data_IF_217119832640
#
_entry.id   IF_217119832640
#
_cell.length_a   1.000
_cell.length_b   1.000
_cell.length_c   1.000
_cell.angle_alpha   90.00
_cell.angle_beta   90.00
_cell.angle_gamma   90.00
#
_symmetry.space_group_name_H-M   'P 1'
#
loop_
_entity.id
_entity.type
_entity.pdbx_description
1 polymer ?
#
# COMPACT_ATOMS: atom_id res chain seq x y z
N UNK A 1 -8.60 -27.85 -16.66
CA UNK A 1 -8.09 -27.57 -15.28
C UNK A 1 -8.79 -28.37 -13.66
N UNK A 2 -7.64 -28.91 -13.54
CA UNK A 2 -7.88 -29.91 -12.08
C UNK A 2 -7.73 -29.29 -10.23
N UNK A 3 -8.66 -27.38 -10.39
CA UNK A 3 -7.88 -26.51 -9.58
C UNK A 3 -8.08 -27.22 -7.91
N UNK A 4 -7.14 -27.22 -7.40
CA UNK A 4 -6.87 -27.21 -5.88
C UNK A 4 -6.34 -25.68 -4.91
N UNK A 5 -7.03 -25.72 -3.80
CA UNK A 5 -5.85 -25.27 -2.83
C UNK A 5 -5.26 -25.53 -2.07
N UNK A 6 -3.74 -24.82 -1.73
CA UNK A 6 -3.32 -25.20 -0.41
C UNK A 6 -2.64 -23.91 0.50
N UNK A 7 -3.00 -23.87 1.58
CA UNK A 7 -2.75 -22.83 2.70
C UNK A 7 -1.23 -22.49 2.44
N UNK A 8 -1.29 -21.13 2.78
CA UNK A 8 0.36 -20.27 2.71
C UNK A 8 0.71 -21.12 3.82
N UNK A 9 1.63 -21.32 4.21
CA UNK A 9 2.56 -21.63 5.47
C UNK A 9 3.63 -20.90 5.22
N UNK A 10 4.32 -21.03 7.06
CA UNK A 10 6.32 -20.41 6.81
C UNK A 10 7.03 -21.06 6.01
N UNK A 11 6.54 -22.21 5.54
CA UNK A 11 7.65 -22.88 4.30
C UNK A 11 7.24 -22.30 3.15
N UNK A 12 6.63 -21.94 2.74
CA UNK A 12 5.83 -21.65 1.43
C UNK A 12 5.88 -20.23 1.11
N UNK A 13 6.02 -18.94 2.13
CA UNK A 13 6.17 -17.71 2.41
C UNK A 13 7.75 -17.44 0.85
N UNK A 14 8.25 -17.97 0.58
CA UNK A 14 9.20 -17.67 -0.20
C UNK A 14 8.68 -18.09 -1.87
N UNK A 15 8.15 -19.55 -1.73
CA UNK A 15 7.39 -19.53 -2.91
C UNK A 15 6.36 -18.58 -3.29
N UNK A 16 5.58 -18.03 -2.25
CA UNK A 16 4.48 -16.96 -2.39
C UNK A 16 4.97 -15.65 -2.62
N UNK A 17 6.41 -15.20 -2.36
CA UNK A 17 6.70 -14.29 -2.34
C UNK A 17 7.55 -13.88 -3.99
N UNK A 18 8.49 -15.33 -4.46
CA UNK A 18 8.83 -15.54 -5.62
C UNK A 18 7.35 -15.10 -6.74
N UNK A 19 6.05 -15.79 -6.50
CA UNK A 19 5.43 -16.06 -6.94
C UNK A 19 4.69 -14.27 -7.51
N UNK A 20 4.20 -13.36 -6.34
CA UNK A 20 3.97 -12.18 -6.29
C UNK A 20 4.98 -11.19 -7.15
N UNK A 21 6.56 -11.35 -6.83
CA UNK A 21 7.44 -11.22 -8.14
C UNK A 21 7.12 -11.00 -9.40
N UNK A 22 6.87 -12.40 -9.48
CA UNK A 22 6.79 -12.73 -10.95
C UNK A 22 4.88 -12.20 -11.95
N UNK A 23 4.42 -12.33 -11.19
CA UNK A 23 3.28 -11.84 -12.03
C UNK A 23 2.77 -10.27 -11.58
N UNK A 24 2.41 -9.56 -12.92
CA UNK A 24 2.24 -8.14 -13.00
C UNK A 24 1.01 -7.62 -12.09
N UNK A 25 -0.11 -8.79 -12.26
CA UNK A 25 -1.00 -8.44 -11.10
C UNK A 25 -0.85 -7.88 -9.89
N UNK A 26 -0.09 -8.70 -9.55
CA UNK A 26 0.76 -8.67 -7.87
C UNK A 26 1.52 -7.61 -7.66
N UNK A 27 1.22 -6.91 -6.45
CA UNK A 27 2.50 -5.71 -5.81
C UNK A 27 2.87 -6.28 -4.41
N UNK A 28 3.70 -5.32 -4.14
CA UNK A 28 3.60 -5.32 -2.40
C UNK A 28 2.73 -5.84 -1.05
N UNK A 29 1.24 -5.49 -1.69
CA UNK A 29 0.45 -5.80 -0.81
C UNK A 29 0.20 -7.15 -0.96
N UNK A 30 0.46 -8.17 -1.47
CA UNK A 30 0.27 -9.42 -1.88
C UNK A 30 1.35 -9.88 -1.35
N UNK A 31 2.29 -9.72 -0.80
CA UNK A 31 3.49 -10.27 -0.75
C UNK A 31 3.08 -11.20 1.31
N UNK A 32 4.00 -12.14 1.35
CA UNK A 32 4.00 -12.59 2.78
C UNK A 32 4.18 -11.53 4.03
N UNK A 33 5.47 -10.22 3.57
CA UNK A 33 6.19 -9.68 4.54
C UNK A 33 4.57 -8.40 4.90
N UNK A 34 3.38 -8.38 4.28
CA UNK A 34 2.22 -7.55 4.36
C UNK A 34 1.15 -8.09 4.81
N UNK A 35 1.18 -9.71 4.38
CA UNK A 35 0.17 -10.54 5.24
C UNK A 35 1.11 -10.59 6.69
N UNK A 36 1.96 -10.48 6.96
CA UNK A 36 2.64 -10.57 8.40
C UNK A 36 2.13 -9.39 9.12
N UNK A 37 2.58 -7.97 8.09
CA UNK A 37 2.28 -6.98 9.07
C UNK A 37 0.39 -6.70 9.27
N UNK A 38 -0.68 -6.97 8.46
CA UNK A 38 -1.66 -7.45 8.44
C UNK A 38 -2.43 -7.98 9.59
N UNK A 39 -1.88 -9.21 9.87
CA UNK A 39 -1.84 -9.91 10.78
C UNK A 39 -1.67 -9.13 12.44
N UNK A 40 -0.39 -8.70 12.27
CA UNK A 40 0.30 -7.86 13.58
C UNK A 40 -0.34 -6.44 13.83
N UNK A 41 -1.33 -5.56 12.80
CA UNK A 41 -1.65 -4.19 12.59
C UNK A 41 -2.81 -3.94 13.89
N UNK A 42 -3.46 -4.90 13.53
CA UNK A 42 -4.99 -4.04 14.65
C UNK A 42 -5.09 -5.77 15.71
N UNK A 43 -4.74 -5.76 16.46
CA UNK A 43 -4.85 -6.84 17.55
C UNK A 43 -5.91 -6.78 18.25
N UNK A 44 -6.45 -5.81 18.55
CA UNK A 44 -7.73 -5.79 18.37
C UNK A 44 -8.75 -6.38 18.12
N UNK A 45 -8.45 -6.80 16.24
CA UNK A 45 -9.38 -7.67 15.17
C UNK A 45 -8.96 -8.82 14.94
N UNK A 46 -8.45 -9.43 16.38
CA UNK A 46 -8.07 -10.84 16.51
C UNK A 46 -7.75 -11.74 15.09
N UNK A 47 -6.82 -11.23 14.01
CA UNK A 47 -6.75 -11.52 13.16
C UNK A 47 -6.36 -12.65 12.82
N UNK A 48 -6.62 -13.75 11.81
CA UNK A 48 -5.93 -14.93 11.26
C UNK A 48 -6.12 -14.93 9.80
N UNK A 49 -4.44 -15.84 9.69
CA UNK A 49 -4.39 -15.72 7.89
C UNK A 49 -4.88 -17.01 7.55
N UNK A 50 -5.86 -17.18 6.40
CA UNK A 50 -6.19 -17.92 5.58
C UNK A 50 -5.63 -17.92 4.22
N UNK A 51 -4.48 -17.08 3.69
CA UNK A 51 -4.62 -16.66 2.91
C UNK A 51 -3.97 -18.21 1.91
N UNK A 52 -4.23 -18.57 0.87
CA UNK A 52 -4.01 -19.76 0.06
C UNK A 52 -3.23 -19.54 -1.23
N UNK A 53 -2.45 -20.52 -1.77
CA UNK A 53 -2.41 -20.89 -2.90
C UNK A 53 -3.58 -21.29 -4.08
N UNK A 54 -3.16 -21.27 -5.49
CA UNK A 54 -4.51 -22.44 -6.36
C UNK A 54 -3.49 -22.87 -7.03
N UNK A 55 -3.20 -24.48 -7.29
CA UNK A 55 -2.85 -25.21 -8.07
C UNK A 55 -3.29 -25.77 -9.30
N UNK A 56 -2.73 -25.95 -10.63
CA UNK A 56 -3.27 -26.94 -11.78
C UNK A 56 -2.65 -28.40 -11.44
N UNK A 57 -2.53 -29.16 -11.07
CA UNK A 57 -2.15 -30.00 -10.65
C UNK A 57 -0.45 -29.96 -9.63
N UNK A 58 0.59 -29.87 -10.26
CA UNK A 58 1.63 -29.44 -9.51
C UNK A 58 2.10 -27.50 -9.52
N UNK A 59 1.78 -26.91 -10.76
CA UNK A 59 2.04 -25.83 -10.93
C UNK A 59 0.58 -24.66 -10.11
N UNK A 60 1.44 -23.73 -9.35
CA UNK A 60 0.66 -22.04 -8.73
C UNK A 60 0.63 -21.35 -9.89
N UNK A 61 -0.87 -21.39 -9.96
CA UNK A 61 -1.75 -21.02 -11.11
C UNK A 61 -2.30 -19.46 -10.47
N UNK A 62 -2.58 -19.36 -9.25
CA UNK A 62 -2.91 -17.84 -8.67
C UNK A 62 -2.22 -17.94 -6.97
N UNK A 63 -2.62 -16.58 -6.45
CA UNK A 63 -2.78 -16.53 -4.95
C UNK A 63 -3.68 -16.20 -4.53
N UNK A 64 -4.24 -16.32 -3.16
CA UNK A 64 -4.97 -15.62 -3.07
C UNK A 64 -5.03 -14.74 -1.29
N UNK A 65 -4.22 -13.64 -1.46
CA UNK A 65 -4.42 -12.78 0.51
C UNK A 65 -5.50 -13.10 0.87
N UNK A 66 -6.07 -13.74 1.97
CA UNK A 66 -7.01 -13.55 2.72
C UNK A 66 -6.36 -13.72 4.61
N UNK A 67 -7.25 -12.67 5.34
CA UNK A 67 -6.97 -12.63 6.34
C UNK A 67 -8.73 -12.29 6.89
N UNK A 68 -8.82 -13.40 8.10
CA UNK A 68 -10.45 -13.17 8.96
C UNK A 68 -10.28 -12.53 10.33
N UNK A 69 -10.67 -11.26 9.94
CA UNK A 69 -10.71 -10.02 11.25
C UNK A 69 -11.85 -10.20 11.71
N UNK A 70 -11.98 -10.07 12.91
CA UNK A 70 -12.98 -10.53 14.19
C UNK A 70 -13.01 -8.91 14.79
N UNK A 71 -14.15 -8.41 14.77
CA UNK A 71 -14.47 -6.69 15.34
C UNK A 71 -15.90 -7.09 15.92
N UNK A 72 -16.14 -6.23 17.28
CA UNK A 72 -16.92 -6.06 18.36
C UNK A 72 -17.77 -5.08 18.49
N UNK A 73 -18.79 -4.74 17.95
CA UNK A 73 -19.59 -3.57 17.96
C UNK A 73 -20.92 -3.90 18.90
N UNK A 74 -21.13 -3.32 19.54
CA UNK A 74 -21.87 -2.87 20.56
C UNK A 74 -22.30 -4.69 21.34
N UNK A 75 -21.58 -5.10 21.40
CA UNK A 75 -21.60 -6.61 22.48
C UNK A 75 -21.87 -7.63 21.22
N UNK A 76 -22.36 -7.62 19.98
CA UNK A 76 -22.11 -7.56 18.61
C UNK A 76 -20.83 -8.61 17.61
N UNK A 77 -20.65 -9.43 17.21
CA UNK A 77 -19.12 -10.15 16.95
C UNK A 77 -19.68 -10.25 15.31
N UNK A 78 -18.96 -9.57 14.89
CA UNK A 78 -18.53 -9.07 13.24
C UNK A 78 -17.12 -9.85 12.44
N UNK A 79 -17.58 -11.11 11.41
CA UNK A 79 -16.11 -11.50 11.00
C UNK A 79 -16.05 -10.87 9.68
N UNK A 80 -14.93 -10.47 9.26
CA UNK A 80 -14.94 -9.98 7.67
C UNK A 80 -13.58 -10.40 7.31
N UNK A 81 -13.47 -10.34 5.67
CA UNK A 81 -12.26 -10.77 4.86
C UNK A 81 -11.76 -9.10 4.36
N UNK A 82 -11.01 -9.05 5.44
CA UNK A 82 -10.49 -7.66 5.08
C UNK A 82 -9.31 -7.56 5.71
N UNK A 83 -8.15 -6.48 5.84
CA UNK A 83 -6.89 -5.93 6.11
C UNK A 83 -6.68 -4.38 6.75
N UNK A 84 -6.67 -5.03 8.12
CA UNK A 84 -6.77 -3.80 9.23
C UNK A 84 -7.62 -3.37 9.55
N UNK A 85 -9.40 -3.64 9.03
CA UNK A 85 -10.52 -3.39 8.98
C UNK A 85 -10.95 -2.48 7.26
N UNK A 86 -9.80 -2.40 6.76
CA UNK A 86 -9.88 -2.08 5.14
C UNK A 86 -10.15 -3.13 4.21
N UNK A 87 -10.02 -2.93 3.26
CA UNK A 87 -9.87 -3.73 1.74
C UNK A 87 -8.38 -4.34 1.98
N UNK A 88 -8.38 -5.88 1.46
CA UNK A 88 -7.39 -6.86 1.36
C UNK A 88 -7.27 -6.55 -0.13
N UNK A 89 -5.86 -7.05 -1.00
CA UNK A 89 -5.61 -7.10 -2.18
C UNK A 89 -6.81 -8.15 -2.69
N UNK A 90 -6.99 -7.99 -4.07
CA UNK A 90 -7.85 -9.36 -3.98
C UNK A 90 -7.14 -10.27 -4.82
N UNK A 91 -7.62 -11.59 -5.01
CA UNK A 91 -6.56 -13.10 -5.62
C UNK A 91 -5.88 -12.22 -7.14
N UNK A 92 -5.08 -12.74 -7.36
CA UNK A 92 -3.87 -12.45 -8.54
C UNK A 92 -3.42 -14.11 -8.80
N UNK A 93 -3.83 -13.90 -10.04
CA UNK A 93 -3.20 -14.93 -11.25
C UNK A 93 -1.81 -14.71 -11.40
N UNK A 94 -1.23 -15.73 -11.06
CA UNK A 94 0.62 -15.81 -11.45
C UNK A 94 0.91 -16.61 -12.03
N UNK A 95 0.19 -17.33 -13.54
CA UNK A 95 0.55 -17.86 -14.38
C UNK A 95 0.10 -17.02 -15.64
N UNK A 96 0.95 -16.21 -16.25
CA UNK A 96 0.55 -15.46 -17.34
C UNK A 96 0.53 -16.09 -18.50
N UNK A 97 1.00 -17.85 -18.66
CA UNK A 97 0.29 -18.45 -19.75
C UNK A 97 -1.18 -18.80 -19.74
N UNK A 98 -2.08 -18.51 -19.02
CA UNK A 98 -3.38 -18.96 -18.82
C UNK A 98 -4.04 -18.12 -19.78
N UNK A 99 -5.02 -18.13 -20.49
CA UNK A 99 -5.99 -17.75 -21.25
C UNK A 99 -6.85 -17.15 -20.55
N UNK A 100 -7.36 -15.89 -20.84
CA UNK A 100 -8.42 -15.39 -20.31
C UNK A 100 -9.73 -16.26 -19.73
N UNK A 101 -10.37 -17.65 -20.31
CA UNK A 101 -11.22 -18.31 -20.48
C UNK A 101 -10.39 -19.12 -19.07
N UNK A 102 -9.26 -19.66 -19.12
CA UNK A 102 -8.45 -20.33 -18.15
C UNK A 102 -8.65 -19.20 -16.75
N UNK A 103 -7.60 -17.94 -16.96
CA UNK A 103 -7.90 -16.96 -15.75
C UNK A 103 -9.46 -16.69 -15.16
N UNK A 104 -10.02 -16.85 -15.83
CA UNK A 104 -11.79 -16.48 -15.26
C UNK A 104 -12.42 -17.20 -14.54
N UNK A 105 -12.18 -19.11 -15.04
CA UNK A 105 -12.08 -20.38 -14.40
C UNK A 105 -11.56 -20.45 -13.25
N UNK A 106 -10.74 -20.10 -13.10
CA UNK A 106 -8.96 -20.29 -11.85
C UNK A 106 -10.18 -18.98 -10.57
N UNK A 107 -10.41 -18.19 -11.10
CA UNK A 107 -10.82 -16.76 -10.48
C UNK A 107 -12.58 -17.04 -9.87
N UNK A 108 -13.13 -17.84 -10.67
CA UNK A 108 -14.71 -18.64 -10.28
C UNK A 108 -14.38 -19.49 -9.18
N UNK A 109 -13.05 -20.25 -9.22
CA UNK A 109 -12.88 -21.78 -8.00
C UNK A 109 -12.48 -20.62 -6.85
N UNK A 110 -11.44 -19.72 -7.06
CA UNK A 110 -11.41 -18.74 -5.78
C UNK A 110 -12.38 -18.25 -4.79
N UNK A 111 -12.94 -17.84 -6.06
CA UNK A 111 -14.32 -16.99 -5.35
C UNK A 111 -14.95 -18.32 -4.15
N UNK A 112 -15.39 -19.80 -5.30
CA UNK A 112 -15.82 -20.13 -4.42
C UNK A 112 -15.47 -20.59 -2.58
N UNK A 113 -14.10 -20.83 -2.99
CA UNK A 113 -13.45 -21.54 -1.65
C UNK A 113 -13.42 -20.47 -0.61
N UNK A 114 -13.54 -18.76 -1.04
CA UNK A 114 -14.33 -17.63 -0.40
C UNK A 114 -15.59 -17.81 0.51
N UNK A 115 -15.96 -18.60 -0.80
CA UNK A 115 -17.68 -18.53 -0.06
C UNK A 115 -17.73 -19.34 1.08
N UNK A 116 -17.07 -20.58 0.41
CA UNK A 116 -17.07 -22.26 1.76
C UNK A 116 -16.17 -21.60 2.32
N UNK A 117 -15.21 -20.61 2.84
CA UNK A 117 -14.42 -20.27 3.90
C UNK A 117 -15.25 -18.86 4.73
N UNK A 118 -16.11 -18.42 4.32
CA UNK A 118 -17.07 -17.84 4.68
C UNK A 118 -18.10 -17.62 5.38
N UNK A 119 -18.55 -19.08 4.43
CA UNK A 119 -20.19 -19.91 5.44
C UNK A 119 -18.85 -20.46 6.44
N UNK A 120 -18.50 -21.18 6.75
CA UNK A 120 -17.30 -21.65 7.57
C UNK A 120 -16.83 -20.74 8.86
N UNK A 121 -16.95 -19.63 8.87
CA UNK A 121 -16.13 -18.75 9.59
C UNK A 121 -17.47 -17.44 9.50
N UNK A 122 -18.62 -18.02 9.56
CA UNK A 122 -19.82 -16.94 9.50
C UNK A 122 -19.60 -15.43 9.49
N UNK A 123 -18.79 -15.22 8.29
CA UNK A 123 -18.01 -13.60 7.64
C UNK A 123 -19.24 -13.12 6.91
N UNK A 124 -19.40 -11.83 7.46
CA UNK A 124 -20.25 -10.94 6.77
C UNK A 124 -20.40 -10.10 5.88
N UNK A 125 -19.12 -9.75 5.71
CA UNK A 125 -18.52 -8.80 4.44
C UNK A 125 -17.07 -9.12 4.07
N UNK A 126 -17.25 -9.21 2.89
CA UNK A 126 -15.65 -9.60 1.94
C UNK A 126 -15.18 -8.18 1.44
N UNK A 127 -13.94 -7.77 1.23
CA UNK A 127 -13.46 -6.14 1.19
C UNK A 127 -12.43 -6.61 0.43
N UNK A 128 -12.06 -6.07 -1.07
CA UNK A 128 -11.11 -6.60 -1.65
C UNK A 128 -11.14 -4.67 -2.48
N UNK A 129 -9.50 -4.53 -2.86
CA UNK A 129 -9.08 -3.44 -4.06
C UNK A 129 -8.40 -4.08 -4.85
N UNK A 130 -8.56 -3.72 -5.85
CA UNK A 130 -7.59 -3.75 -7.48
C UNK A 130 -6.05 -2.92 -6.99
N UNK A 131 -5.01 -4.01 -7.47
CA UNK A 131 -3.96 -3.17 -7.62
C UNK A 131 -3.71 -1.88 -8.29
N UNK A 132 -3.89 -0.67 -7.96
CA UNK A 132 -3.85 0.32 -9.16
C UNK A 132 -2.75 0.62 -10.28
N UNK A 133 -1.72 -0.52 -10.05
CA UNK A 133 -0.46 -0.38 -10.78
C UNK A 133 -0.20 -1.23 -12.04
N UNK A 134 -1.40 -2.78 -11.64
CA UNK A 134 -2.21 -3.03 -12.92
C UNK A 134 -2.37 -2.28 -14.12
N UNK A 135 -3.17 -1.17 -13.79
CA UNK A 135 -3.69 -0.21 -14.67
C UNK A 135 -2.77 0.52 -15.56
N UNK A 136 -1.71 0.84 -14.79
CA UNK A 136 -0.76 1.69 -15.13
C UNK A 136 0.67 1.01 -16.27
N UNK A 137 0.42 0.00 -16.03
CA UNK A 137 1.72 -0.96 -16.81
C UNK A 137 1.12 -1.14 -18.97
N UNK A 138 -0.11 -0.37 -18.82
CA UNK A 138 -0.87 -0.27 -20.22
C UNK A 138 -0.76 -1.48 -20.90
N UNK A 139 -0.99 -2.66 -19.80
CA UNK A 139 -1.31 -4.45 -20.09
C UNK A 139 -2.38 -4.34 -20.63
N UNK A 140 -2.91 -4.98 -21.14
CA UNK A 140 -4.64 -5.46 -21.55
C UNK A 140 -5.13 -5.99 -20.14
N UNK A 141 -4.87 -5.52 -19.11
CA UNK A 141 -5.57 -5.87 -17.51
C UNK A 141 -7.04 -5.20 -18.12
N UNK A 142 -8.17 -5.43 -17.23
CA UNK A 142 -9.25 -5.31 -17.24
C UNK A 142 -9.36 -4.06 -16.73
N UNK A 143 -9.38 -2.98 -17.27
CA UNK A 143 -9.88 -1.54 -17.11
C UNK A 143 -11.20 -1.21 -16.52
N UNK A 144 -11.87 -2.21 -16.04
CA UNK A 144 -12.90 -3.08 -15.28
C UNK A 144 -12.89 -2.84 -14.25
N UNK A 145 -14.20 -2.54 -12.91
CA UNK A 145 -14.02 -3.81 -11.73
C UNK A 145 -14.68 -5.08 -11.88
N UNK A 146 -13.79 -6.00 -12.10
CA UNK A 146 -13.74 -7.31 -12.49
C UNK A 146 -14.63 -8.09 -11.43
N UNK A 147 -14.63 -7.38 -10.03
CA UNK A 147 -14.89 -7.69 -8.83
C UNK A 147 -16.57 -8.08 -8.91
N UNK A 148 -16.93 -7.61 -9.75
CA UNK A 148 -18.77 -7.07 -10.09
C UNK A 148 -18.73 -8.41 -10.40
N UNK A 149 -18.35 -9.21 -11.29
CA UNK A 149 -18.82 -10.31 -12.19
C UNK A 149 -19.01 -11.41 -11.17
N UNK A 150 -18.49 -11.38 -9.84
CA UNK A 150 -18.56 -11.91 -8.40
C UNK A 150 -19.41 -11.84 -7.69
N UNK A 151 -20.36 -10.53 -7.77
CA UNK A 151 -21.37 -9.92 -6.85
C UNK A 151 -20.96 -9.44 -5.88
N UNK A 152 -19.87 -8.84 -5.85
CA UNK A 152 -19.57 -7.68 -4.63
C UNK A 152 -20.19 -6.17 -5.66
N UNK A 153 -20.49 -5.35 -4.42
CA UNK A 153 -21.29 -4.37 -5.11
C UNK A 153 -19.75 -3.03 -5.43
N UNK A 154 -19.63 -2.74 -6.68
CA UNK A 154 -18.74 -2.11 -7.02
C UNK A 154 -18.33 -0.71 -6.41
N UNK A 155 -17.43 -0.05 -6.19
CA UNK A 155 -17.31 1.32 -5.95
C UNK A 155 -15.86 2.01 -6.66
N UNK A 156 -15.74 2.95 -6.82
CA UNK A 156 -14.39 2.95 -6.68
C UNK A 156 -13.90 4.21 -5.96
N UNK A 157 -12.81 4.73 -5.65
CA UNK A 157 -12.19 6.13 -5.02
C UNK A 157 -11.02 5.96 -6.40
N UNK A 158 -10.56 7.54 -6.25
CA UNK A 158 -9.23 7.53 -7.12
C UNK A 158 -8.18 7.91 -6.27
N UNK A 159 -6.84 7.33 -7.09
CA UNK A 159 -5.39 8.11 -6.26
C UNK A 159 -4.36 8.34 -7.28
N UNK A 160 -3.42 9.50 -6.82
CA UNK A 160 -2.67 9.90 -7.12
C UNK A 160 -1.21 9.45 -7.43
N UNK A 161 -0.89 9.24 -8.67
CA UNK A 161 0.51 8.25 -8.91
C UNK A 161 1.15 9.57 -10.18
N UNK A 162 2.21 9.54 -9.50
CA UNK A 162 3.30 10.86 -10.42
C UNK A 162 4.30 9.41 -11.18
N UNK A 163 4.35 9.95 -12.57
CA UNK A 163 5.40 9.07 -13.28
C UNK A 163 6.69 9.78 -12.96
N UNK A 164 7.21 9.02 -12.41
CA UNK A 164 9.09 9.18 -12.57
C UNK A 164 10.22 8.77 -13.09
N UNK A 165 9.54 8.77 -14.47
CA UNK A 165 10.93 8.39 -15.39
C UNK A 165 11.05 9.87 -16.04
N UNK A 166 10.76 11.04 -15.19
CA UNK A 166 11.35 12.22 -15.83
C UNK A 166 12.48 12.71 -15.26
N UNK A 167 12.87 13.44 -15.98
CA UNK A 167 14.27 14.13 -15.19
C UNK A 167 13.69 15.19 -13.98
N UNK A 168 14.65 15.45 -12.83
CA UNK A 168 14.07 16.71 -11.70
C UNK A 168 13.44 17.68 -12.30
N UNK A 169 13.88 18.62 -13.18
CA UNK A 169 13.69 19.32 -13.91
C UNK A 169 11.88 19.13 -14.26
N UNK A 170 11.89 18.09 -14.78
CA UNK A 170 10.09 17.93 -15.55
C UNK A 170 9.05 17.76 -14.44
N UNK A 171 9.71 16.99 -13.34
CA UNK A 171 9.07 16.71 -12.41
C UNK A 171 8.82 17.99 -11.74
N UNK A 172 9.38 18.66 -11.29
CA UNK A 172 9.39 20.17 -10.75
C UNK A 172 8.51 20.99 -11.24
N UNK A 173 8.62 21.12 -12.32
CA UNK A 173 8.20 21.82 -13.48
C UNK A 173 6.74 21.35 -13.13
N UNK A 174 5.63 20.13 -13.13
CA UNK A 174 4.78 19.84 -13.32
C UNK A 174 4.13 19.95 -12.20
N UNK A 175 4.82 20.38 -10.72
CA UNK A 175 4.10 20.60 -9.40
C UNK A 175 3.51 21.79 -9.78
N UNK A 176 2.50 21.81 -8.68
CA UNK A 176 1.91 23.17 -8.47
C UNK A 176 2.78 24.66 -8.02
N UNK A 177 2.53 25.97 -8.41
CA UNK A 177 3.15 26.79 -8.21
C UNK A 177 3.24 26.89 -5.92
N UNK A 178 2.33 26.72 -5.72
CA UNK A 178 2.67 26.56 -4.33
C UNK A 178 3.55 25.93 -3.70
N UNK A 179 3.08 24.75 -4.20
CA UNK A 179 4.46 23.26 -4.10
C UNK A 179 6.21 23.46 -4.35
N UNK A 180 6.25 24.07 -5.37
CA UNK A 180 7.48 24.63 -5.56
C UNK A 180 8.26 26.06 -4.83
N UNK A 181 7.09 26.71 -4.22
CA UNK A 181 7.65 28.09 -2.91
C UNK A 181 7.37 27.57 -1.91
N UNK A 182 6.89 26.45 -1.33
CA UNK A 182 7.22 25.63 -0.45
C UNK A 182 8.65 24.85 -0.55
N UNK A 183 8.90 24.05 -1.29
CA UNK A 183 10.01 23.47 -1.33
C UNK A 183 11.24 24.34 -1.16
N UNK A 184 11.09 25.66 -2.19
CA UNK A 184 12.46 26.92 -2.36
C UNK A 184 12.21 27.03 -1.11
N UNK A 185 11.17 27.49 0.04
CA UNK A 185 11.13 28.09 1.47
C UNK A 185 11.92 26.97 2.31
N UNK A 186 11.43 25.78 2.25
CA UNK A 186 11.92 25.04 2.73
C UNK A 186 13.42 24.83 3.15
N UNK A 187 14.26 25.00 1.85
CA UNK A 187 15.61 24.64 1.75
C UNK A 187 16.26 26.37 1.92
N UNK A 188 15.67 27.74 1.61
CA UNK A 188 16.24 28.77 2.21
C UNK A 188 15.72 28.58 3.99
N UNK A 189 15.18 27.70 4.49
CA UNK A 189 15.02 27.70 5.70
C UNK A 189 15.63 26.67 6.61
N UNK A 190 16.65 26.20 5.60
CA UNK A 190 17.89 25.51 6.06
C UNK A 190 17.42 23.71 6.20
N UNK A 191 16.23 23.62 5.09
CA UNK A 191 16.13 21.96 5.72
C UNK A 191 16.93 20.89 5.08
N UNK A 192 17.42 19.75 5.37
CA UNK A 192 17.67 19.06 4.37
C UNK A 192 17.11 17.70 4.54
N UNK A 193 17.32 17.04 3.36
CA UNK A 193 16.72 15.10 3.74
C UNK A 193 18.31 14.63 3.43
N UNK A 194 17.92 13.33 3.94
CA UNK A 194 18.80 11.97 4.10
C UNK A 194 17.76 10.79 4.33
N UNK A 195 18.06 10.25 2.85
CA UNK A 195 17.51 8.80 2.46
C UNK A 195 18.48 7.47 3.57
N UNK A 196 17.57 6.93 3.80
CA UNK A 196 18.15 5.59 4.59
C UNK A 196 17.38 4.08 4.07
N UNK A 197 18.38 3.75 3.06
CA UNK A 197 18.04 2.03 2.20
C UNK A 197 19.00 1.34 3.12
N UNK A 198 17.98 0.66 3.10
CA UNK A 198 18.94 -1.53 3.31
C UNK A 198 20.07 -1.19 4.17
N UNK A 199 21.30 -0.70 4.44
CA UNK A 199 22.37 -1.05 5.21
C UNK A 199 22.57 0.35 6.10
N UNK A 200 22.35 1.21 5.07
CA UNK A 200 21.98 2.77 5.65
C UNK A 200 21.55 3.19 6.57
N UNK A 201 20.16 2.14 7.01
CA UNK A 201 19.48 2.71 8.08
C UNK A 201 19.35 1.81 9.01
N UNK A 202 19.92 2.68 10.15
CA UNK A 202 20.13 2.25 11.60
C UNK A 202 19.32 1.31 12.50
N UNK A 203 18.96 0.65 13.51
CA UNK A 203 17.96 0.62 14.40
C UNK A 203 17.78 2.09 14.83
N UNK A 204 18.94 2.61 15.58
CA UNK A 204 18.74 4.44 16.24
C UNK A 204 17.80 5.16 15.31
N UNK A 205 17.99 4.99 14.23
CA UNK A 205 17.85 6.37 12.99
C UNK A 205 16.36 5.60 12.97
N UNK A 206 15.77 4.54 12.66
CA UNK A 206 14.39 4.53 12.62
C UNK A 206 13.54 4.28 13.93
N UNK A 207 14.34 4.43 14.97
CA UNK A 207 13.20 4.48 16.35
C UNK A 207 13.51 5.89 16.36
N UNK A 208 14.27 6.76 15.85
CA UNK A 208 13.93 8.41 15.54
C UNK A 208 12.43 8.36 14.93
N UNK A 209 12.56 8.33 13.86
CA UNK A 209 11.10 8.28 13.17
C UNK A 209 9.97 7.26 14.11
N UNK A 210 10.24 6.21 14.78
CA UNK A 210 9.12 5.51 15.49
C UNK A 210 8.84 6.95 16.65
N UNK A 211 10.00 7.04 17.51
CA UNK A 211 9.48 8.36 18.33
C UNK A 211 8.93 9.67 17.72
N UNK A 212 9.43 10.13 16.83
CA UNK A 212 8.56 11.48 15.91
C UNK A 212 7.08 11.08 15.58
N UNK A 213 6.90 9.77 15.01
CA UNK A 213 5.77 9.46 14.49
C UNK A 213 4.82 9.31 15.85
N UNK A 214 4.75 8.84 16.93
CA UNK A 214 4.50 8.99 18.33
C UNK A 214 4.08 10.30 18.79
N UNK A 215 5.28 11.00 18.72
CA UNK A 215 5.20 12.92 18.98
C UNK A 215 3.93 13.73 18.23
N UNK A 216 4.08 13.12 16.91
CA UNK A 216 3.14 13.96 16.63
C UNK A 216 1.29 12.98 16.14
N UNK A 217 1.41 11.79 16.60
CA UNK A 217 0.03 11.18 16.83
C UNK A 217 -0.62 11.55 18.21
N UNK A 218 0.61 12.08 19.24
CA UNK A 218 0.27 12.05 20.35
C UNK A 218 -0.23 11.07 21.02
N UNK A 219 -0.02 9.51 20.39
CA UNK A 219 -0.03 8.48 20.80
C UNK A 219 0.48 7.47 20.23
N UNK A 220 0.60 6.12 20.66
CA UNK A 220 1.37 4.74 19.73
C UNK A 220 0.30 4.88 18.81
N UNK A 221 0.49 4.37 17.67
CA UNK A 221 -0.68 4.20 17.08
C UNK A 221 -0.46 2.81 16.24
N UNK A 222 0.28 1.84 16.54
CA UNK A 222 0.81 0.85 15.88
C UNK A 222 1.21 0.15 17.28
N UNK A 223 1.09 -1.29 16.82
CA UNK A 223 1.82 -2.09 17.79
C UNK A 223 3.80 -1.95 17.32
N UNK A 224 4.30 -2.49 18.52
CA UNK A 224 6.35 -2.46 18.22
C UNK A 224 6.22 -3.49 17.38
N UNK A 225 5.78 -4.79 17.29
CA UNK A 225 5.84 -5.58 16.19
C UNK A 225 5.96 -5.15 14.82
N UNK A 226 4.92 -4.64 14.54
CA UNK A 226 4.92 -3.81 13.26
C UNK A 226 5.64 -2.71 12.74
N UNK A 227 6.46 -1.92 13.38
CA UNK A 227 7.48 -1.34 13.48
C UNK A 227 9.00 -1.99 13.47
N UNK A 228 8.78 -3.15 13.88
CA UNK A 228 10.19 -4.40 13.60
C UNK A 228 9.90 -4.67 12.21
N UNK A 229 8.91 -4.91 11.44
CA UNK A 229 8.51 -5.37 10.04
C UNK A 229 8.42 -4.31 9.45
N UNK A 230 7.95 -3.03 9.55
CA UNK A 230 8.79 -1.97 8.89
C UNK A 230 9.97 -1.76 8.93
N UNK A 231 10.91 -2.07 9.72
CA UNK A 231 12.18 -2.21 9.52
C UNK A 231 12.90 -3.12 9.03
N UNK A 232 12.30 -4.03 8.78
CA UNK A 232 12.98 -5.69 8.23
C UNK A 232 12.61 -4.94 6.57
N UNK A 233 11.34 -4.10 6.16
CA UNK A 233 11.29 -4.15 5.18
C UNK A 233 12.85 -3.14 4.47
N UNK A 234 12.91 -1.96 5.46
CA UNK A 234 13.83 -1.46 4.60
C UNK A 234 15.16 -2.36 4.41
N UNK A 235 15.40 -3.18 5.15
CA UNK A 235 16.68 -4.04 4.92
C UNK A 235 16.88 -4.82 4.07
N UNK A 236 15.53 -5.30 3.42
CA UNK A 236 15.29 -5.82 2.64
C UNK A 236 14.96 -5.07 0.90
N UNK A 237 14.86 -4.21 1.18
CA UNK A 237 14.99 -2.91 -0.32
C UNK A 237 13.19 -2.91 -0.49
N UNK A 238 12.82 -3.64 0.07
CA UNK A 238 11.17 -3.38 -0.13
C UNK A 238 10.45 -2.02 0.66
N UNK A 239 11.13 -0.91 1.31
CA UNK A 239 11.06 0.38 1.50
C UNK A 239 12.52 1.01 2.14
N UNK A 240 12.52 2.27 1.86
CA UNK A 240 13.27 3.24 2.65
C UNK A 240 12.72 4.32 3.55
N UNK A 241 13.49 4.93 4.00
CA UNK A 241 12.92 5.80 5.03
C UNK A 241 13.90 7.17 4.65
N UNK A 242 13.19 8.40 4.27
CA UNK A 242 13.62 9.68 4.18
C UNK A 242 13.46 10.56 5.38
N UNK A 243 14.22 11.02 5.99
CA UNK A 243 14.42 12.13 7.16
C UNK A 243 14.78 13.47 6.77
N UNK A 244 13.51 14.73 6.65
CA UNK A 244 13.78 15.99 6.77
C UNK A 244 14.67 16.14 8.24
N UNK A 245 15.94 17.46 7.96
CA UNK A 245 17.15 17.88 9.05
C UNK A 245 16.56 19.08 9.33
N UNK A 246 16.53 19.62 10.22
CA UNK A 246 16.79 21.45 10.53
C UNK A 246 17.91 21.38 11.75
N UNK A 247 19.07 21.46 10.92
CA UNK A 247 20.37 21.43 11.97
C UNK A 247 20.81 20.39 12.27
N UNK A 248 20.72 20.17 13.56
CA UNK A 248 21.07 18.20 14.04
C UNK A 248 19.50 17.67 14.38
N UNK A 249 18.75 18.55 14.39
CA UNK A 249 17.37 17.63 14.76
C UNK A 249 16.50 17.31 13.44
N UNK A 250 16.08 15.79 13.17
CA UNK A 250 15.30 15.70 12.34
C UNK A 250 14.02 15.72 13.07
N UNK A 251 13.35 16.81 11.75
CA UNK A 251 11.89 17.29 12.15
C UNK A 251 10.88 16.57 11.13
N UNK A 252 11.01 15.77 10.45
CA UNK A 252 9.98 15.07 9.76
C UNK A 252 10.22 13.97 9.15
N UNK A 253 9.84 12.56 9.38
CA UNK A 253 9.97 11.63 8.39
C UNK A 253 9.35 10.88 7.36
N UNK A 254 9.17 10.23 6.25
CA UNK A 254 8.30 9.35 5.35
C UNK A 254 9.07 8.10 5.44
N UNK A 255 8.37 6.87 5.30
CA UNK A 255 8.65 5.84 5.01
C UNK A 255 7.83 5.65 3.64
N UNK A 256 8.52 4.88 2.62
CA UNK A 256 7.85 4.62 1.46
C UNK A 256 8.14 3.31 0.86
N UNK A 257 7.49 2.82 0.55
CA UNK A 257 7.30 1.15 0.26
C UNK A 257 7.91 1.42 -1.29
N UNK A 258 8.79 0.26 -1.86
CA UNK A 258 8.86 -0.07 -2.63
C UNK A 258 9.30 -1.18 -3.11
N UNK A 259 8.78 -1.70 -4.24
CA UNK A 259 8.26 -3.42 -5.08
C UNK A 259 8.41 -2.91 -6.77
N UNK A 260 8.83 -3.72 -7.16
CA UNK A 260 9.39 -3.61 -8.11
C UNK A 260 9.69 -2.29 -8.58
N UNK A 261 8.85 -1.52 -10.16
CA UNK A 261 8.90 -0.49 -10.49
C UNK A 261 8.02 0.52 -10.07
N UNK A 262 7.48 0.68 -8.94
CA UNK A 262 6.72 1.17 -8.68
C UNK A 262 6.91 1.52 -6.89
N UNK A 263 6.66 2.90 -6.52
CA UNK A 263 6.46 3.03 -5.04
C UNK A 263 4.85 3.50 -4.72
N UNK A 264 4.99 3.88 -3.31
CA UNK A 264 3.70 3.85 -2.36
C UNK A 264 4.10 4.87 -0.89
N UNK A 265 3.40 6.09 -1.14
CA UNK A 265 3.55 6.78 0.46
C UNK A 265 3.07 6.40 1.40
N UNK A 266 3.83 5.61 2.16
CA UNK A 266 3.27 4.23 3.16
C UNK A 266 2.91 4.99 4.19
N UNK A 267 4.01 5.73 5.07
CA UNK A 267 3.71 6.23 6.70
C UNK A 267 4.51 7.46 6.59
N UNK A 268 3.98 8.64 7.56
CA UNK A 268 4.58 10.10 7.39
C UNK A 268 4.50 10.62 8.81
N UNK A 269 5.31 11.01 9.14
CA UNK A 269 5.44 12.05 10.54
C UNK A 269 5.79 13.73 9.97
N UNK A 270 5.68 14.83 10.95
CA UNK A 270 6.16 16.11 11.10
C UNK A 270 5.96 15.98 12.56
N UNK A 271 7.13 16.95 13.40
CA UNK A 271 7.07 17.46 13.99
C UNK A 271 5.79 18.46 14.77
N UNK A 272 5.24 18.11 15.59
CA UNK A 272 4.16 19.37 15.79
C UNK A 272 4.33 21.03 16.35
N UNK A 273 5.61 20.81 16.75
CA UNK A 273 6.71 21.86 16.92
C UNK A 273 6.76 23.06 15.89
N UNK A 274 6.83 22.62 14.68
CA UNK A 274 7.56 23.54 13.44
C UNK A 274 5.98 23.33 12.47
N UNK A 275 5.14 23.96 12.72
CA UNK A 275 3.99 23.38 11.85
C UNK A 275 3.79 24.42 11.11
N UNK A 276 4.58 25.92 11.08
CA UNK A 276 4.88 26.72 9.49
C UNK A 276 5.83 26.32 8.70
N UNK A 277 6.84 25.34 9.03
CA UNK A 277 7.59 24.45 7.90
C UNK A 277 6.95 23.40 6.93
N UNK A 278 7.34 23.50 5.93
CA UNK A 278 6.90 22.72 4.44
C UNK A 278 7.97 21.52 4.75
N UNK A 279 8.35 20.99 5.91
CA UNK A 279 8.74 19.72 5.73
C UNK A 279 7.73 18.49 4.80
N UNK A 280 6.80 18.14 4.95
CA UNK A 280 6.52 17.48 4.04
C UNK A 280 6.89 17.35 2.64
N UNK A 281 6.90 19.02 2.42
CA UNK A 281 7.40 19.25 0.65
C UNK A 281 8.27 18.68 0.64
N UNK A 282 9.37 19.06 0.94
CA UNK A 282 10.51 19.08 0.79
C UNK A 282 11.18 17.31 1.00
N UNK A 283 10.60 16.29 1.78
CA UNK A 283 10.61 15.39 1.95
C UNK A 283 10.26 14.78 0.92
N UNK A 284 9.30 15.12 0.24
CA UNK A 284 8.21 14.39 -1.29
C UNK A 284 9.10 15.07 -2.70
N UNK A 285 9.80 16.13 -2.08
CA UNK A 285 10.60 16.39 -3.41
C UNK A 285 11.67 15.68 -3.42
N UNK A 286 12.59 15.13 -2.37
CA UNK A 286 13.59 14.66 -2.34
C UNK A 286 13.42 12.81 -2.20
N UNK A 287 12.58 12.47 -2.23
CA UNK A 287 11.43 11.40 -2.33
C UNK A 287 11.32 11.09 -4.01
N UNK A 288 10.87 11.95 -4.70
CA UNK A 288 11.07 12.15 -6.19
C UNK A 288 12.39 11.77 -6.65
N UNK A 289 13.25 12.80 -6.68
CA UNK A 289 14.66 12.63 -6.99
C UNK A 289 15.15 11.20 -7.09
N UNK A 290 15.48 10.29 -5.57
CA UNK A 290 15.56 9.17 -5.24
C UNK A 290 15.22 8.10 -5.97
N UNK A 291 13.38 8.09 -6.14
CA UNK A 291 12.98 7.47 -7.02
C UNK A 291 13.75 7.35 -9.04
N UNK A 292 13.59 8.53 -9.14
CA UNK A 292 14.28 8.95 -10.85
C UNK A 292 15.76 8.24 -10.29
N UNK A 293 16.53 8.85 -9.72
CA UNK A 293 17.83 8.15 -9.62
C UNK A 293 18.01 6.27 -9.47
N UNK A 294 16.74 5.83 -9.02
CA UNK A 294 17.01 4.71 -8.36
C UNK A 294 15.62 3.73 -9.80
N UNK A 295 15.92 4.28 -10.62
CA UNK A 295 15.10 4.01 -11.69
C UNK A 295 13.24 3.53 -11.50
N UNK A 296 13.04 3.86 -10.53
CA UNK A 296 11.73 3.51 -10.22
C UNK A 296 10.57 4.61 -11.17
N UNK A 297 9.71 3.91 -11.54
CA UNK A 297 8.77 4.91 -12.65
C UNK A 297 7.56 5.26 -12.07
N UNK A 298 7.17 4.65 -10.99
CA UNK A 298 5.82 5.54 -11.01
C UNK A 298 6.05 5.53 -9.06
N UNK A 299 4.76 6.30 -8.40
CA UNK A 299 4.83 7.02 -7.01
C UNK A 299 3.42 7.52 -7.12
N UNK A 300 2.77 6.08 -6.28
CA UNK A 300 1.52 6.43 -5.57
C UNK A 300 1.64 7.33 -4.30
N UNK A 301 1.05 8.34 -4.49
CA UNK A 301 1.45 9.78 -3.76
C UNK A 301 0.15 8.96 -2.73
N UNK A 302 -0.69 8.94 -2.66
CA UNK A 302 -1.96 8.60 -2.69
C UNK A 302 -3.64 8.60 -2.60
N UNK A 303 -4.52 8.25 -2.40
CA UNK A 303 -6.10 8.58 -2.14
C UNK A 303 -6.29 9.72 -2.14
N UNK A 304 -7.64 10.01 -3.25
CA UNK A 304 -8.20 11.37 -3.24
C UNK A 304 -8.89 11.47 -3.11
N UNK A 305 -9.87 12.45 -2.09
CA UNK A 305 -10.91 12.51 -1.44
C UNK A 305 -11.02 14.15 -2.08
N UNK A 306 -12.77 14.42 -2.44
CA UNK A 306 -13.07 15.96 -3.20
C UNK A 306 -14.10 15.85 -2.14
N UNK A 307 -15.22 15.38 -1.62
CA UNK A 307 -16.16 15.36 -1.23
C UNK A 307 -16.27 14.07 -0.53
N UNK A 308 -17.95 13.87 0.20
CA UNK A 308 -18.57 12.74 0.65
C UNK A 308 -18.73 11.70 0.23
N UNK A 309 -18.98 10.43 -0.55
CA UNK A 309 -19.58 10.04 -1.16
C UNK A 309 -20.50 9.13 -0.37
N UNK A 310 -21.75 8.41 -1.69
CA UNK A 310 -22.15 7.24 -0.72
C UNK A 310 -21.57 6.21 -0.06
N UNK A 311 -20.28 5.77 -0.29
CA UNK A 311 -19.21 4.83 -0.08
C UNK A 311 -18.58 4.93 0.83
N UNK A 312 -18.04 6.26 1.29
CA UNK A 312 -16.78 6.59 1.82
C UNK A 312 -16.90 8.54 2.14
N UNK A 313 -17.41 8.90 3.67
CA UNK A 313 -17.03 10.11 3.91
C UNK A 313 -15.94 10.59 4.83
N UNK A 314 -15.43 11.34 3.01
CA UNK A 314 -14.06 11.97 3.84
C UNK A 314 -13.98 13.35 4.38
N UNK A 315 -13.42 12.94 5.74
CA UNK A 315 -13.10 14.66 6.12
C UNK A 315 -12.51 15.54 5.85
N UNK A 316 -12.84 16.68 6.37
CA UNK A 316 -11.85 17.77 5.69
C UNK A 316 -10.31 17.66 6.41
N UNK A 317 -10.06 17.24 7.02
CA UNK A 317 -8.48 16.81 7.01
C UNK A 317 -8.55 15.81 5.89
N UNK A 318 -9.05 14.80 5.45
CA UNK A 318 -8.41 14.02 4.56
C UNK A 318 -8.38 14.79 3.33
N UNK A 319 -9.56 15.44 2.49
CA UNK A 319 -9.52 16.26 1.67
C UNK A 319 -8.50 17.19 1.57
N UNK A 320 -8.13 17.92 2.69
CA UNK A 320 -6.89 19.01 2.80
C UNK A 320 -5.37 18.38 2.30
N UNK A 321 -5.41 16.83 2.98
CA UNK A 321 -3.87 15.72 2.63
C UNK A 321 -3.97 15.44 0.69
N UNK A 322 -5.22 14.91 0.49
CA UNK A 322 -5.46 14.69 -1.11
C UNK A 322 -5.07 15.92 -2.03
N UNK A 323 -5.70 17.15 -1.45
CA UNK A 323 -5.06 18.48 -1.88
C UNK A 323 -3.56 18.99 -1.73
N UNK A 324 -3.37 18.30 -0.75
CA UNK A 324 -1.68 18.48 -1.00
C UNK A 324 -0.86 17.76 -1.80
N UNK A 325 -1.55 15.93 -1.92
CA UNK A 325 -0.73 15.11 -2.89
C UNK A 325 -0.34 15.28 -4.07
N UNK A 326 -1.74 16.02 -4.35
CA UNK A 326 -1.69 16.63 -5.90
C UNK A 326 -1.06 17.47 -6.46
N UNK A 327 -0.57 18.19 -5.75
CA UNK A 327 0.48 19.31 -5.69
C UNK A 327 1.67 19.25 -6.01
N UNK A 328 1.75 17.77 -6.10
CA UNK A 328 3.52 17.53 -6.13
C UNK A 328 3.29 17.15 -8.37
N UNK A 329 1.78 17.11 -8.61
CA UNK A 329 1.80 16.99 -10.30
C UNK A 329 1.21 15.44 -10.13
N UNK A 330 1.39 14.84 -11.71
CA UNK A 330 1.43 12.97 -11.80
C UNK A 330 -0.62 13.22 -12.54
N UNK A 331 -1.12 12.04 -12.42
CA UNK A 331 -2.30 11.50 -12.84
C UNK A 331 -2.86 10.94 -11.85
N UNK A 332 -4.78 10.76 -11.96
CA UNK A 332 -5.25 9.99 -11.26
C UNK A 332 -5.33 8.65 -11.81
N UNK A 333 -5.37 7.69 -11.03
CA UNK A 333 -5.78 6.22 -11.26
C UNK A 333 -6.74 5.33 -10.47
N UNK A 334 -7.96 4.96 -11.12
CA UNK A 334 -8.99 4.43 -10.53
C UNK A 334 -8.50 3.47 -8.86
N UNK A 335 -9.05 3.40 -8.21
CA UNK A 335 -8.50 2.28 -7.36
C UNK A 335 -10.23 1.85 -7.39
N UNK A 336 -10.44 0.18 -7.86
CA UNK A 336 -10.96 -0.34 -8.10
C UNK A 336 -11.49 -0.81 -6.50
N UNK A 337 -13.16 -0.85 -5.93
CA UNK A 337 -12.94 -1.51 -5.14
C UNK A 337 -14.31 -2.74 -5.07
N UNK A 338 -14.58 -4.04 -4.04
CA UNK A 338 -15.76 -4.51 -3.53
C UNK A 338 -15.83 -4.85 -2.65
N UNK A 339 -17.12 -4.53 -2.33
CA UNK A 339 -17.50 -5.20 -1.34
C UNK A 339 -18.83 -6.32 -0.92
#
# INVERSE_FOLDING_TARGET
MKLQVAPLTEEKKALWDALCLGSPECWFLHTSHWIDYSLAYRPDLESKGLSFFVYDGKEAVAICPLILETSKLNGKTFNTFSFGGAWAPAPAITNQNLTLKNSDHVLHFIFAEIIELAAKHQVEKVSYRLNPFVLANGEKANRSNWLSNFGFIPYMLNTQVIDTDHQPEQLLRDMRKGHKSDIKRAEEEGLTCQIFYRDECSRETFNLYKALHAKAAGRTTRPESTFDLMYNWIKEGHAFLIGARKEDEFIGFSLIMVYKNAAYYGSSCNNPDYPDLPIAHVIQWNTLKWLYENGIKSYEIGWQFYDSTPFYHASEKEKNIARFKRGFGGFQLPLFIGE
#
